data_IF_761280117591
#
_entry.id   IF_761280117591
#
_cell.length_a   1.000
_cell.length_b   1.000
_cell.length_c   1.000
_cell.angle_alpha   90.00
_cell.angle_beta   90.00
_cell.angle_gamma   90.00
#
_symmetry.space_group_name_H-M   'P 1'
#
loop_
_entity.id
_entity.type
_entity.pdbx_description
1 polymer ?
#
# COMPACT_ATOMS: atom_id res chain seq x y z
N UNK A 1 -22.31 -48.35 58.38
CA UNK A 1 -23.14 -47.94 57.06
C UNK A 1 -22.73 -46.45 56.77
N UNK A 2 -23.24 -45.48 57.84
CA UNK A 2 -22.65 -44.33 57.73
C UNK A 2 -21.18 -43.62 57.50
N UNK A 3 -20.59 -44.61 57.62
CA UNK A 3 -18.89 -44.34 57.80
C UNK A 3 -18.22 -44.95 55.99
N UNK A 4 -18.88 -45.84 55.48
CA UNK A 4 -18.63 -46.49 53.86
C UNK A 4 -19.39 -45.45 52.99
N UNK A 5 -20.49 -44.84 53.43
CA UNK A 5 -21.38 -44.08 52.46
C UNK A 5 -20.41 -42.90 52.35
N UNK A 6 -19.78 -42.38 53.35
CA UNK A 6 -18.64 -41.22 53.54
C UNK A 6 -17.53 -41.49 52.98
N UNK A 7 -17.07 -42.94 52.66
CA UNK A 7 -15.82 -42.80 51.67
C UNK A 7 -16.09 -42.58 50.61
N UNK A 8 -17.39 -43.94 50.25
CA UNK A 8 -17.98 -43.79 48.87
C UNK A 8 -18.29 -42.34 48.01
N UNK A 9 -18.80 -41.51 48.99
CA UNK A 9 -19.09 -40.35 48.04
C UNK A 9 -17.67 -39.39 47.91
N UNK A 10 -17.10 -39.30 49.05
CA UNK A 10 -15.72 -39.00 48.81
C UNK A 10 -14.59 -39.56 47.89
N UNK A 11 -14.85 -40.85 47.48
CA UNK A 11 -14.33 -40.73 46.42
C UNK A 11 -14.81 -40.52 45.19
N UNK A 12 -15.84 -40.87 44.98
CA UNK A 12 -16.49 -40.37 43.72
C UNK A 12 -16.58 -38.75 43.57
N UNK A 13 -16.43 -38.05 44.56
CA UNK A 13 -16.36 -36.26 44.49
C UNK A 13 -14.84 -36.59 43.78
N UNK A 14 -13.96 -36.99 44.34
CA UNK A 14 -12.36 -37.06 43.85
C UNK A 14 -12.40 -37.60 42.50
N UNK A 15 -12.89 -38.59 42.11
CA UNK A 15 -13.13 -38.95 40.73
C UNK A 15 -13.76 -37.99 39.32
N UNK A 16 -15.04 -37.21 40.66
CA UNK A 16 -15.02 -36.33 39.55
C UNK A 16 -14.73 -35.26 39.20
N UNK A 17 -13.73 -34.25 40.48
CA UNK A 17 -13.19 -33.16 39.99
C UNK A 17 -11.92 -33.93 39.56
N UNK A 18 -11.28 -35.03 39.64
CA UNK A 18 -10.24 -35.11 38.43
C UNK A 18 -10.94 -35.43 37.06
N UNK A 19 -12.08 -36.04 36.37
CA UNK A 19 -12.53 -35.90 34.82
C UNK A 19 -12.74 -34.37 34.69
N UNK A 20 -13.23 -33.81 35.82
CA UNK A 20 -13.25 -32.25 35.27
C UNK A 20 -11.99 -31.53 34.96
N UNK A 21 -11.30 -31.82 35.56
CA UNK A 21 -9.95 -31.28 35.38
C UNK A 21 -9.21 -31.75 34.36
N UNK A 22 -9.47 -33.18 34.17
CA UNK A 22 -8.88 -33.58 33.00
C UNK A 22 -9.72 -32.69 31.43
N UNK A 23 -10.43 -32.28 31.44
CA UNK A 23 -11.43 -31.84 30.60
C UNK A 23 -10.85 -31.05 30.26
N UNK A 24 -11.49 -30.06 31.52
CA UNK A 24 -10.40 -28.61 31.49
C UNK A 24 -9.28 -28.39 30.65
N UNK A 25 -7.98 -29.27 31.00
CA UNK A 25 -6.87 -29.18 30.17
C UNK A 25 -7.06 -30.28 28.85
N UNK A 26 -7.91 -30.82 28.45
CA UNK A 26 -8.22 -30.81 27.05
C UNK A 26 -8.57 -30.00 26.25
N UNK A 27 -9.27 -29.01 26.76
CA UNK A 27 -10.45 -28.26 26.52
C UNK A 27 -9.36 -27.23 25.52
N UNK A 28 -8.43 -26.60 26.87
CA UNK A 28 -7.41 -25.81 26.72
C UNK A 28 -6.31 -25.91 25.88
N UNK A 29 -5.84 -26.90 25.85
CA UNK A 29 -4.85 -27.63 24.78
C UNK A 29 -5.49 -27.63 23.75
N UNK A 30 -6.26 -28.04 22.99
CA UNK A 30 -7.44 -27.95 22.17
C UNK A 30 -7.17 -26.65 21.25
N UNK A 31 -7.77 -25.93 22.74
CA UNK A 31 -7.77 -24.26 22.29
C UNK A 31 -7.01 -23.57 21.88
N UNK A 32 -5.45 -24.52 22.23
CA UNK A 32 -4.27 -23.53 22.26
C UNK A 32 -3.54 -24.03 20.86
N UNK A 33 -3.95 -25.63 20.59
CA UNK A 33 -3.72 -26.18 19.59
C UNK A 33 -4.30 -25.30 18.01
N UNK A 34 -5.48 -25.01 18.66
CA UNK A 34 -6.13 -24.09 17.76
C UNK A 34 -6.29 -22.90 17.41
N UNK A 35 -5.47 -22.39 18.32
CA UNK A 35 -4.80 -20.96 18.73
C UNK A 35 -3.33 -20.94 17.89
N UNK A 36 -2.55 -22.16 17.89
CA UNK A 36 -1.35 -22.54 16.82
C UNK A 36 -1.39 -21.03 15.80
N UNK A 37 -0.63 -20.16 16.03
CA UNK A 37 -0.96 -19.76 14.15
C UNK A 37 0.07 -20.65 13.44
N UNK A 38 -1.13 -20.79 12.40
CA UNK A 38 -0.75 -21.52 11.46
C UNK A 38 1.22 -20.87 10.73
N UNK A 39 1.67 -22.07 10.49
CA UNK A 39 3.05 -21.43 10.61
C UNK A 39 3.41 -20.18 9.30
N UNK A 40 3.84 -19.70 10.00
CA UNK A 40 3.83 -18.44 8.99
C UNK A 40 4.89 -18.81 8.00
N UNK A 41 3.74 -18.77 7.04
CA UNK A 41 4.64 -19.86 5.12
C UNK A 41 5.93 -18.69 5.14
N UNK A 42 6.98 -19.67 5.49
CA UNK A 42 8.47 -18.84 4.93
C UNK A 42 8.93 -18.43 3.50
N UNK A 43 9.41 -17.34 3.15
CA UNK A 43 9.57 -16.80 2.14
C UNK A 43 8.83 -17.71 1.08
N UNK A 44 9.56 -18.38 0.65
CA UNK A 44 9.87 -19.54 -0.48
C UNK A 44 8.18 -20.26 -0.23
N UNK A 45 7.65 -19.97 0.47
CA UNK A 45 6.01 -20.52 0.38
C UNK A 45 4.93 -19.26 0.34
N UNK A 46 5.79 -18.33 0.52
CA UNK A 46 4.14 -17.11 0.20
C UNK A 46 5.18 -16.68 -1.39
N UNK A 47 6.10 -16.75 -2.33
CA UNK A 47 6.27 -17.18 -3.48
C UNK A 47 5.51 -17.56 -4.42
N UNK A 48 5.00 -19.15 -3.68
CA UNK A 48 4.36 -19.97 -4.03
C UNK A 48 2.90 -19.46 -3.88
N UNK A 49 2.62 -18.97 -2.70
CA UNK A 49 1.02 -18.51 -2.41
C UNK A 49 0.43 -17.49 -3.32
N UNK A 50 1.79 -16.78 -3.26
CA UNK A 50 1.09 -15.30 -4.15
C UNK A 50 1.46 -15.57 -5.46
N UNK A 51 1.69 -17.01 -6.47
CA UNK A 51 1.64 -17.24 -7.35
C UNK A 51 0.49 -18.21 -8.36
N UNK A 52 -0.64 -18.55 -7.06
CA UNK A 52 -1.56 -19.04 -7.19
C UNK A 52 -2.98 -17.99 -7.56
N UNK A 53 -4.20 -18.67 -8.19
CA UNK A 53 -5.21 -17.80 -8.45
C UNK A 53 -6.05 -17.92 -7.08
N UNK A 54 -5.42 -16.83 -6.31
CA UNK A 54 -5.86 -16.78 -5.10
C UNK A 54 -7.06 -15.93 -5.16
N UNK A 55 -8.60 -16.10 -4.80
CA UNK A 55 -9.32 -15.14 -4.46
C UNK A 55 -9.37 -13.52 -3.75
N UNK A 56 -9.37 -12.35 -4.54
CA UNK A 56 -9.50 -11.62 -3.25
C UNK A 56 -10.14 -11.27 -2.13
N UNK A 57 -11.03 -11.87 -1.79
CA UNK A 57 -11.36 -12.19 -0.72
C UNK A 57 -10.59 -13.19 0.35
N UNK A 58 -9.83 -14.11 -0.34
CA UNK A 58 -8.98 -14.73 0.49
C UNK A 58 -8.80 -14.13 2.18
N UNK A 59 -9.03 -15.01 3.20
CA UNK A 59 -8.89 -14.55 4.45
C UNK A 59 -7.35 -14.64 4.63
N UNK A 60 -6.66 -15.56 4.44
CA UNK A 60 -5.20 -15.54 4.55
C UNK A 60 -4.50 -14.89 3.79
N UNK A 61 -4.89 -14.35 2.33
CA UNK A 61 -4.11 -13.17 1.82
C UNK A 61 -3.91 -11.90 2.44
N UNK A 62 -5.70 -12.07 2.73
CA UNK A 62 -6.12 -10.40 4.10
C UNK A 62 -5.55 -10.37 4.85
N UNK A 63 -5.04 -11.53 5.69
CA UNK A 63 -4.39 -11.49 6.82
C UNK A 63 -2.76 -11.23 6.62
N UNK A 64 -2.49 -11.74 5.77
CA UNK A 64 -1.24 -11.51 5.16
C UNK A 64 -1.21 -9.81 4.89
N UNK A 65 -1.46 -9.50 4.13
CA UNK A 65 -1.68 -7.67 3.36
C UNK A 65 -1.53 -6.89 4.79
N UNK A 66 -2.69 -7.48 5.54
CA UNK A 66 -2.90 -6.64 6.51
C UNK A 66 -1.36 -6.76 7.94
N UNK A 67 -1.02 -8.04 8.25
CA UNK A 67 0.02 -8.38 9.63
C UNK A 67 1.05 -8.24 8.75
N UNK A 68 1.52 -8.06 7.59
CA UNK A 68 3.08 -8.05 7.03
C UNK A 68 3.54 -6.88 6.20
N UNK A 69 2.23 -6.05 5.67
CA UNK A 69 2.48 -5.49 4.58
C UNK A 69 1.90 -4.01 4.81
N UNK A 70 1.09 -3.66 5.99
CA UNK A 70 0.24 -2.77 5.96
C UNK A 70 0.94 -1.75 7.31
N UNK A 71 1.78 -0.72 7.23
CA UNK A 71 2.25 -0.45 8.08
C UNK A 71 1.19 1.10 8.45
N UNK A 72 0.70 1.23 9.84
CA UNK A 72 0.51 2.18 10.01
C UNK A 72 0.72 3.66 10.45
N UNK A 73 0.19 4.65 10.69
CA UNK A 73 1.06 5.76 10.78
C UNK A 73 1.57 6.14 11.98
N UNK A 74 3.07 6.84 11.87
CA UNK A 74 3.57 6.55 12.85
C UNK A 74 3.05 7.25 13.80
N UNK A 75 3.72 7.14 15.44
CA UNK A 75 3.28 7.73 16.71
C UNK A 75 3.19 9.53 16.59
N UNK A 76 4.99 9.78 15.51
CA UNK A 76 4.53 11.14 15.66
C UNK A 76 5.14 11.38 14.60
N UNK A 77 3.62 12.51 13.88
CA UNK A 77 3.61 12.70 12.40
C UNK A 77 4.54 14.04 12.21
N UNK A 78 4.95 13.96 11.08
CA UNK A 78 5.52 15.30 10.36
C UNK A 78 4.58 16.33 10.11
N UNK A 79 4.83 17.75 10.12
CA UNK A 79 4.14 18.47 9.87
C UNK A 79 4.63 19.47 8.80
N UNK A 80 6.10 19.24 8.71
CA UNK A 80 7.37 20.52 8.24
C UNK A 80 8.39 20.04 7.22
N UNK A 81 8.28 18.99 6.44
CA UNK A 81 9.17 18.99 5.47
C UNK A 81 9.33 19.57 4.22
N UNK A 82 7.80 20.18 3.58
CA UNK A 82 7.96 20.59 2.24
C UNK A 82 6.80 21.58 2.48
N UNK A 83 7.32 23.02 1.45
CA UNK A 83 6.28 23.97 1.03
C UNK A 83 5.39 23.72 -0.30
N UNK A 84 4.13 22.70 0.11
CA UNK A 84 3.48 22.17 -1.36
C UNK A 84 3.02 23.44 -2.05
N UNK A 85 3.22 24.34 -1.55
CA UNK A 85 2.63 26.17 -2.42
C UNK A 85 3.81 26.50 -3.27
N UNK A 86 4.88 26.72 -3.06
CA UNK A 86 6.24 27.29 -3.60
C UNK A 86 6.97 26.32 -3.77
N UNK A 87 6.78 24.53 -4.21
CA UNK A 87 7.86 23.78 -4.41
C UNK A 87 7.85 24.12 -5.87
N UNK A 88 9.20 23.26 -5.81
CA UNK A 88 10.03 23.42 -7.48
C UNK A 88 8.96 22.63 -8.66
N UNK A 89 8.20 21.43 -8.00
CA UNK A 89 7.70 20.42 -9.30
C UNK A 89 6.56 21.27 -9.75
N UNK A 90 5.82 22.39 -9.23
CA UNK A 90 4.54 23.43 -9.44
C UNK A 90 5.55 23.98 -11.14
N UNK A 91 6.59 23.89 -11.31
CA UNK A 91 7.21 24.60 -12.18
C UNK A 91 7.30 23.75 -13.58
N UNK A 92 7.68 22.31 -12.96
CA UNK A 92 8.21 21.34 -13.70
C UNK A 92 6.60 20.85 -14.58
N UNK A 93 5.81 20.70 -14.09
CA UNK A 93 4.54 19.92 -14.62
C UNK A 93 3.07 20.82 -13.84
N UNK A 94 2.21 20.57 -15.04
CA UNK A 94 0.85 20.73 -14.59
C UNK A 94 0.22 20.23 -13.27
N UNK A 95 1.30 19.56 -12.40
CA UNK A 95 0.40 19.13 -11.01
C UNK A 95 -0.29 20.03 -10.09
N UNK A 96 0.57 21.45 -10.03
CA UNK A 96 -0.62 22.53 -9.47
C UNK A 96 -1.81 22.43 -9.74
N UNK A 97 -2.45 22.18 -11.40
CA UNK A 97 -4.03 22.39 -11.23
C UNK A 97 -4.38 21.48 -11.11
N UNK A 98 -3.59 20.44 -10.68
CA UNK A 98 -4.52 19.40 -10.24
C UNK A 98 -4.82 19.94 -8.38
N UNK A 99 -3.73 20.25 -8.05
CA UNK A 99 -4.08 20.39 -6.58
C UNK A 99 -4.98 22.13 -6.20
N UNK A 100 -5.13 22.64 -7.75
CA UNK A 100 -6.20 23.85 -7.22
C UNK A 100 -7.65 22.99 -7.36
N UNK A 101 -7.94 21.84 -8.31
CA UNK A 101 -9.44 21.50 -8.41
C UNK A 101 -9.28 20.74 -7.14
N UNK A 102 -8.54 20.17 -6.68
CA UNK A 102 -8.55 19.57 -5.05
C UNK A 102 -8.99 20.43 -4.05
N UNK A 103 -8.79 21.69 -3.96
CA UNK A 103 -9.11 22.72 -3.10
C UNK A 103 -10.39 22.93 -3.46
N UNK A 104 -10.31 23.57 -4.39
CA UNK A 104 -11.74 23.83 -5.16
C UNK A 104 -12.85 22.94 -4.71
N UNK A 105 -12.57 21.72 -5.02
CA UNK A 105 -14.05 20.49 -4.31
C UNK A 105 -14.08 20.33 -2.67
N UNK A 106 -12.50 20.41 -1.95
CA UNK A 106 -12.51 19.90 -0.43
C UNK A 106 -12.08 20.79 0.31
N UNK A 107 -12.09 22.47 -0.21
CA UNK A 107 -11.78 22.83 0.92
C UNK A 107 -12.64 23.58 2.31
N UNK A 108 -14.04 23.01 1.69
CA UNK A 108 -14.81 23.46 2.81
C UNK A 108 -15.68 22.13 3.29
N UNK A 109 -15.12 21.04 2.80
CA UNK A 109 -15.69 19.12 3.37
C UNK A 109 -14.59 18.91 4.97
N UNK A 110 -15.51 18.31 5.01
CA UNK A 110 -15.24 17.07 6.28
C UNK A 110 -13.89 16.49 5.82
N UNK A 111 -12.81 16.02 6.83
CA UNK A 111 -12.33 15.35 6.36
C UNK A 111 -12.70 13.61 5.95
N UNK A 112 -12.14 13.31 4.52
CA UNK A 112 -12.24 12.33 4.19
C UNK A 112 -10.87 11.10 4.01
N UNK A 113 -10.65 9.78 3.32
CA UNK A 113 -10.62 8.67 2.76
C UNK A 113 -9.59 8.82 1.62
N UNK A 114 -8.30 9.21 1.59
CA UNK A 114 -7.50 9.19 0.36
C UNK A 114 -6.86 7.26 0.24
N UNK A 115 -6.81 7.27 -1.19
CA UNK A 115 -5.70 6.60 -1.18
C UNK A 115 -4.55 6.63 -2.35
N UNK A 116 -3.83 6.98 -2.44
CA UNK A 116 -2.62 7.05 -3.11
C UNK A 116 -1.71 6.11 -3.66
N UNK A 117 -1.69 5.38 -5.42
CA UNK A 117 -0.99 4.60 -5.88
C UNK A 117 0.52 5.11 -6.28
N UNK A 118 1.63 4.56 -6.34
CA UNK A 118 3.08 5.74 -6.49
C UNK A 118 3.31 6.99 -5.87
N UNK A 119 3.09 6.73 -4.94
CA UNK A 119 3.15 8.31 -3.99
C UNK A 119 5.08 8.74 -3.72
N UNK A 120 5.60 7.84 -4.44
CA UNK A 120 7.27 8.36 -4.64
C UNK A 120 7.66 7.98 -3.16
N UNK A 121 8.46 9.47 -2.84
CA UNK A 121 9.27 9.73 -1.90
C UNK A 121 8.45 10.03 -0.79
N UNK A 122 6.54 10.37 -1.13
CA UNK A 122 5.54 10.83 -0.10
C UNK A 122 5.40 12.64 -0.31
N UNK A 123 6.26 12.86 -0.82
CA UNK A 123 6.00 14.29 -0.78
C UNK A 123 6.20 15.32 -2.12
N UNK A 124 7.24 14.62 -2.97
CA UNK A 124 7.63 15.07 -4.35
C UNK A 124 5.54 14.68 -5.09
N UNK A 125 5.59 15.72 -5.88
CA UNK A 125 4.55 15.69 -6.66
C UNK A 125 3.20 14.88 -5.80
N UNK A 126 2.74 14.75 -4.38
CA UNK A 126 1.98 14.16 -4.12
C UNK A 126 0.40 14.41 -4.25
N UNK A 127 -0.36 13.36 -4.56
CA UNK A 127 -1.82 14.13 -5.02
C UNK A 127 -2.57 14.30 -3.56
N UNK A 128 -2.18 13.77 -2.62
CA UNK A 128 -3.05 13.97 -1.24
C UNK A 128 -2.44 14.57 -0.24
N UNK A 129 -1.08 14.66 -0.38
CA UNK A 129 -0.69 15.67 0.64
C UNK A 129 -1.22 16.94 1.39
N UNK A 130 -1.62 17.67 0.50
CA UNK A 130 -2.43 18.89 0.34
C UNK A 130 -4.01 18.35 1.22
N UNK A 131 -4.52 17.34 1.48
CA UNK A 131 -5.68 16.86 1.63
C UNK A 131 -5.48 16.43 2.74
N UNK A 132 -3.90 15.55 2.99
CA UNK A 132 -3.84 15.69 4.41
C UNK A 132 -3.28 16.68 5.61
N UNK A 133 -2.40 17.50 5.09
CA UNK A 133 -2.00 18.43 5.62
C UNK A 133 -3.04 19.53 6.13
N UNK A 134 -4.02 20.00 5.07
CA UNK A 134 -4.56 21.27 5.15
C UNK A 134 -6.41 20.52 5.55
N UNK A 135 -6.81 19.72 5.32
CA UNK A 135 -7.85 19.44 5.65
C UNK A 135 -8.20 18.17 6.69
N UNK A 136 -6.87 17.56 7.38
CA UNK A 136 -7.28 16.58 8.28
C UNK A 136 -7.28 15.06 7.59
N UNK A 137 -7.35 14.94 6.24
CA UNK A 137 -7.69 13.83 5.93
C UNK A 137 -6.03 12.76 6.09
N UNK A 138 -6.81 11.81 5.93
CA UNK A 138 -5.73 10.32 6.17
C UNK A 138 -6.32 9.44 4.97
N UNK A 139 -5.43 8.22 5.43
CA UNK A 139 -5.62 6.96 4.03
C UNK A 139 -4.36 6.30 3.73
N UNK A 140 -4.60 5.62 2.55
CA UNK A 140 -3.69 4.46 2.26
C UNK A 140 -2.42 4.86 0.96
N UNK A 141 -0.93 5.01 1.26
CA UNK A 141 -0.33 4.96 0.35
C UNK A 141 0.10 4.28 -0.02
N UNK A 142 0.81 4.16 -1.70
CA UNK A 142 1.19 2.66 -2.28
C UNK A 142 2.23 2.84 -2.71
N UNK A 143 3.94 2.70 -2.57
CA UNK A 143 4.96 2.80 -3.24
C UNK A 143 5.54 1.57 -3.05
N UNK A 144 5.77 0.63 -4.34
CA UNK A 144 6.33 -0.41 -4.54
C UNK A 144 7.93 -0.59 -4.79
N UNK A 145 8.71 0.90 -5.09
CA UNK A 145 10.30 0.94 -5.45
C UNK A 145 10.41 0.97 -3.92
N UNK A 146 11.59 0.31 -3.63
CA UNK A 146 12.16 -0.10 -2.31
C UNK A 146 12.68 1.88 -1.74
N UNK A 147 13.27 1.67 -2.39
CA UNK A 147 14.28 3.20 -2.28
C UNK A 147 13.00 4.63 -2.14
N UNK A 148 12.07 4.81 -3.19
CA UNK A 148 11.07 5.67 -2.40
C UNK A 148 10.48 5.10 -1.69
N UNK A 149 9.99 4.04 -1.42
CA UNK A 149 8.84 3.74 0.04
C UNK A 149 9.69 3.88 1.18
N UNK A 150 11.45 3.50 1.54
CA UNK A 150 12.40 4.48 2.43
C UNK A 150 12.20 5.23 2.96
N UNK A 151 11.93 6.27 1.99
CA UNK A 151 11.76 7.85 1.90
C UNK A 151 10.45 8.15 2.57
N UNK A 152 9.55 7.34 1.54
CA UNK A 152 8.47 7.53 2.26
C UNK A 152 8.04 7.76 3.69
N UNK A 153 8.59 6.50 4.30
CA UNK A 153 8.32 5.95 5.86
C UNK A 153 9.13 7.29 6.56
N UNK A 154 10.48 7.68 5.78
CA UNK A 154 11.00 8.58 7.20
C UNK A 154 10.24 10.16 6.75
N UNK A 155 9.39 10.57 6.17
CA UNK A 155 8.41 11.43 5.60
C UNK A 155 7.16 11.45 6.85
N UNK A 156 7.10 10.56 7.64
CA UNK A 156 6.25 10.08 8.88
C UNK A 156 4.90 10.59 8.58
N UNK A 157 4.25 10.84 6.85
CA UNK A 157 2.59 10.90 7.18
C UNK A 157 1.50 10.31 7.61
N UNK A 158 0.62 11.07 7.64
CA UNK A 158 -0.21 10.44 8.57
C UNK A 158 -1.16 9.57 7.93
N UNK A 159 -0.84 8.67 7.46
CA UNK A 159 -1.49 7.77 6.48
C UNK A 159 -0.50 5.98 6.64
N UNK A 160 -1.55 5.44 6.02
CA UNK A 160 -0.55 3.70 6.48
C UNK A 160 -0.26 4.17 5.12
N UNK A 161 1.10 3.12 5.04
CA UNK A 161 1.37 2.94 3.81
C UNK A 161 2.18 1.30 3.68
N UNK A 162 2.24 1.30 2.70
CA UNK A 162 2.43 -0.32 2.08
C UNK A 162 3.45 -0.74 0.89
N UNK A 163 4.59 -1.42 1.09
CA UNK A 163 5.13 -1.39 -0.28
C UNK A 163 4.96 -2.30 -1.43
N UNK A 164 3.82 -2.53 -1.00
CA UNK A 164 3.08 -3.51 -2.29
C UNK A 164 2.86 -3.11 -3.37
N UNK A 165 2.89 -3.80 -4.74
CA UNK A 165 2.27 -3.14 -5.95
C UNK A 165 0.83 -3.61 -6.04
N UNK A 166 0.13 -2.66 -6.90
CA UNK A 166 -1.33 -3.19 -7.27
C UNK A 166 -0.76 -3.89 -8.39
N UNK A 167 -1.59 -5.09 -8.76
CA UNK A 167 -1.75 -6.31 -9.81
C UNK A 167 -3.47 -6.30 -10.05
N UNK A 168 -3.53 -7.47 -11.24
CA UNK A 168 -5.00 -6.86 -11.54
C UNK A 168 -5.26 -8.78 -11.02
N UNK A 169 -6.64 -9.09 -10.68
CA UNK A 169 -7.20 -9.99 -10.21
C UNK A 169 -6.72 -10.95 -9.11
N UNK A 170 -5.57 -11.25 -9.56
CA UNK A 170 -4.88 -12.18 -8.43
C UNK A 170 -3.34 -11.72 -8.18
N UNK A 171 -3.37 -12.14 -6.74
CA UNK A 171 -1.53 -11.74 -6.42
C UNK A 171 -0.60 -11.98 -7.08
N UNK A 172 0.33 -11.69 -7.37
CA UNK A 172 1.75 -11.87 -7.67
C UNK A 172 2.86 -11.87 -6.99
N UNK A 173 3.88 -12.19 -7.73
CA UNK A 173 5.26 -11.18 -8.07
C UNK A 173 5.59 -10.81 -8.87
N UNK A 174 5.64 -9.31 -9.00
CA UNK A 174 5.69 -8.80 -9.83
C UNK A 174 7.62 -8.35 -10.26
N UNK A 175 7.51 -8.41 -11.23
CA UNK A 175 9.11 -7.77 -11.58
C UNK A 175 9.26 -5.81 -12.12
N UNK A 176 9.27 -5.33 -10.82
CA UNK A 176 9.42 -3.95 -10.62
C UNK A 176 10.66 -3.10 -11.58
N UNK A 177 11.06 -2.06 -12.37
CA UNK A 177 11.83 -1.57 -12.86
C UNK A 177 12.32 -0.93 -11.92
N UNK A 178 13.25 -0.27 -11.64
CA UNK A 178 13.86 0.46 -11.18
C UNK A 178 15.20 1.79 -11.72
N UNK A 179 14.28 2.96 -12.19
CA UNK A 179 15.35 3.99 -13.04
C UNK A 179 16.24 4.28 -12.38
N UNK A 180 17.57 4.29 -12.98
CA UNK A 180 18.94 4.94 -11.82
C UNK A 180 18.68 6.00 -11.93
N UNK A 181 19.19 6.65 -11.34
CA UNK A 181 19.26 8.12 -10.89
C UNK A 181 20.75 8.15 -11.54
N UNK A 182 20.58 9.33 -12.41
CA UNK A 182 22.48 9.56 -12.90
C UNK A 182 23.51 10.33 -11.73
N UNK A 183 24.52 10.46 -11.21
CA UNK A 183 25.74 11.28 -10.56
C UNK A 183 25.33 12.20 -10.47
N UNK A 184 24.89 13.00 -11.52
CA UNK A 184 24.81 14.31 -11.83
C UNK A 184 24.26 14.90 -11.72
N UNK A 185 23.13 14.58 -11.51
CA UNK A 185 21.39 15.06 -11.37
C UNK A 185 21.46 15.61 -9.81
N UNK A 186 20.98 16.93 -9.89
CA UNK A 186 20.67 17.83 -8.78
C UNK A 186 19.46 16.50 -7.98
N UNK A 187 20.08 16.67 -6.24
CA UNK A 187 19.05 16.05 -5.41
C UNK A 187 17.85 16.20 -5.70
N UNK A 188 17.04 17.70 -5.93
CA UNK A 188 15.55 17.96 -5.55
C UNK A 188 14.79 17.32 -7.32
N UNK A 189 15.89 16.62 -8.06
CA UNK A 189 15.19 16.49 -9.02
C UNK A 189 15.35 14.63 -9.03
N UNK A 190 15.88 13.97 -8.21
CA UNK A 190 15.90 12.23 -7.76
C UNK A 190 14.63 12.33 -7.80
N UNK A 191 13.58 13.15 -7.39
CA UNK A 191 12.01 12.16 -7.59
C UNK A 191 11.34 12.17 -8.87
N UNK A 192 11.98 13.10 -10.11
CA UNK A 192 11.61 13.03 -10.93
C UNK A 192 11.73 11.26 -11.64
N UNK A 193 13.36 10.97 -11.60
CA UNK A 193 13.50 9.90 -11.93
C UNK A 193 13.24 8.65 -11.13
N UNK A 194 12.89 8.54 -9.73
CA UNK A 194 12.32 7.73 -8.74
C UNK A 194 10.67 7.67 -9.54
N UNK A 195 10.01 9.22 -10.05
CA UNK A 195 8.82 8.85 -10.33
C UNK A 195 8.58 7.89 -11.56
N UNK A 196 9.80 7.56 -12.19
CA UNK A 196 9.88 7.06 -13.53
C UNK A 196 10.05 5.34 -13.10
N UNK A 197 9.97 5.01 -11.89
CA UNK A 197 10.13 3.78 -11.67
C UNK A 197 8.28 3.02 -11.98
N UNK A 198 8.41 1.85 -12.54
CA UNK A 198 7.14 0.98 -12.90
C UNK A 198 7.32 -1.10 -12.98
N UNK A 199 6.35 -1.00 -13.67
CA UNK A 199 6.23 -2.16 -13.31
C UNK A 199 6.74 -2.76 -14.81
N UNK A 200 7.87 -3.81 -15.02
CA UNK A 200 8.67 -4.26 -15.76
C UNK A 200 8.02 -4.10 -17.29
N UNK A 201 6.66 -4.62 -17.30
CA UNK A 201 5.47 -4.60 -18.61
C UNK A 201 5.15 -3.78 -19.44
N UNK A 202 5.48 -2.41 -18.43
CA UNK A 202 4.94 -0.75 -19.02
C UNK A 202 6.20 0.04 -19.41
N UNK A 203 7.42 -0.40 -19.19
CA UNK A 203 8.59 -0.25 -19.52
C UNK A 203 8.68 0.10 -20.76
N UNK A 204 9.01 1.38 -21.60
CA UNK A 204 9.58 1.23 -22.83
C UNK A 204 10.92 0.51 -23.41
N UNK A 205 10.54 -0.37 -24.51
CA UNK A 205 11.67 -1.01 -24.88
C UNK A 205 12.97 -0.29 -25.01
N UNK A 206 13.18 0.87 -24.88
CA UNK A 206 14.08 2.24 -25.51
C UNK A 206 15.07 2.31 -23.80
N UNK A 207 13.94 2.21 -22.79
CA UNK A 207 14.65 2.64 -21.65
C UNK A 207 15.06 1.46 -20.73
N UNK A 208 15.10 0.12 -20.71
CA UNK A 208 15.08 -0.77 -19.84
C UNK A 208 16.60 -0.93 -19.45
N UNK A 209 17.56 -0.64 -20.48
CA UNK A 209 18.87 -0.47 -20.37
C UNK A 209 19.32 0.65 -18.69
N UNK A 210 18.32 1.72 -18.68
CA UNK A 210 18.39 2.68 -18.01
C UNK A 210 18.31 2.46 -16.47
N UNK A 211 17.93 1.26 -16.35
CA UNK A 211 17.59 0.63 -14.65
C UNK A 211 17.78 -0.43 -14.69
N UNK A 212 18.19 -0.63 -13.41
CA UNK A 212 17.57 -2.57 -13.08
C UNK A 212 16.32 -2.85 -12.51
N UNK A 213 15.94 -4.48 -12.05
CA UNK A 213 14.82 -4.87 -12.13
C UNK A 213 15.28 -5.22 -10.53
N UNK A 214 13.77 -5.32 -9.82
CA UNK A 214 13.81 -6.30 -8.21
C UNK A 214 12.12 -6.99 -8.45
N UNK A 215 12.46 -7.96 -7.56
CA UNK A 215 10.91 -8.90 -7.45
C UNK A 215 10.07 -8.14 -6.48
N UNK A 216 9.03 -7.62 -6.41
CA UNK A 216 7.49 -7.10 -5.46
C UNK A 216 7.27 -7.71 -5.54
N UNK A 217 5.94 -8.39 -4.10
CA UNK A 217 4.67 -8.68 -3.81
C UNK A 217 3.93 -7.24 -4.39
N UNK A 218 3.08 -7.72 -5.92
CA UNK A 218 1.84 -7.19 -5.81
C UNK A 218 0.36 -7.85 -5.73
N UNK A 219 -0.70 -6.96 -4.76
CA UNK A 219 -1.68 -7.54 -4.80
C UNK A 219 -3.12 -7.13 -5.35
N UNK A 220 -4.16 -7.61 -5.73
CA UNK A 220 -5.62 -6.85 -6.36
C UNK A 220 -5.60 -5.67 -5.20
N UNK A 221 -6.21 -4.33 -5.90
CA UNK A 221 -6.85 -3.11 -5.42
C UNK A 221 -8.02 -3.28 -3.80
N UNK A 222 -8.71 -4.31 -4.69
CA UNK A 222 -9.65 -5.27 -3.85
C UNK A 222 -9.01 -5.73 -2.48
N UNK A 223 -8.59 -6.38 -2.66
CA UNK A 223 -8.03 -7.49 -1.20
C UNK A 223 -7.06 -6.51 -0.25
N UNK A 224 -6.33 -5.07 -1.13
CA UNK A 224 -5.57 -3.70 -0.31
C UNK A 224 -6.65 -3.13 0.40
N UNK A 225 -7.58 -2.59 -0.54
CA UNK A 225 -8.73 -2.20 0.27
C UNK A 225 -9.33 -2.92 1.36
N UNK A 226 -9.57 -4.22 1.33
CA UNK A 226 -10.65 -4.65 2.03
C UNK A 226 -9.37 -5.13 3.34
N UNK A 227 -7.84 -5.94 2.84
CA UNK A 227 -7.22 -6.16 3.88
C UNK A 227 -6.94 -4.48 5.11
N UNK A 228 -7.08 -3.27 4.65
CA UNK A 228 -6.62 -1.70 5.03
C UNK A 228 -8.15 -0.93 5.77
N UNK A 229 -9.46 -2.23 5.65
CA UNK A 229 -10.55 -2.08 6.05
C UNK A 229 -11.37 -0.61 5.75
N UNK A 230 -11.11 -0.65 4.20
CA UNK A 230 -11.80 0.53 3.54
C UNK A 230 -12.45 -0.18 2.13
N UNK A 231 -13.90 0.26 2.15
CA UNK A 231 -14.67 -0.19 1.53
C UNK A 231 -15.25 1.15 0.92
N UNK A 232 -15.40 2.46 1.70
CA UNK A 232 -15.29 3.40 0.91
C UNK A 232 -14.16 4.40 0.76
N UNK A 233 -13.67 4.92 -0.52
CA UNK A 233 -12.76 5.89 -0.31
C UNK A 233 -13.12 7.25 -1.37
N UNK A 234 -12.85 8.33 -0.46
CA UNK A 234 -13.55 9.67 -1.03
C UNK A 234 -12.39 10.48 -2.09
N UNK A 235 -11.36 9.64 -2.12
CA UNK A 235 -10.44 10.20 -3.17
C UNK A 235 -9.21 9.23 -3.21
N UNK A 236 -9.57 8.82 -4.29
CA UNK A 236 -8.39 7.68 -5.07
C UNK A 236 -7.52 8.83 -6.18
N UNK A 237 -6.53 8.48 -5.75
CA UNK A 237 -5.24 8.72 -6.65
C UNK A 237 -4.38 7.84 -7.36
N UNK A 238 -4.30 7.94 -9.01
CA UNK A 238 -3.39 6.23 -9.53
C UNK A 238 -2.19 7.26 -10.12
N UNK A 239 -0.98 7.23 -9.68
CA UNK A 239 0.16 7.98 -10.54
C UNK A 239 0.83 6.84 -11.01
N UNK A 240 0.63 5.51 -11.68
CA UNK A 240 1.76 4.51 -11.92
C UNK A 240 1.87 4.45 -13.79
N UNK A 241 1.75 5.45 -14.40
CA UNK A 241 2.41 5.89 -15.04
C UNK A 241 1.65 4.71 -16.76
N UNK A 242 0.88 3.84 -15.84
CA UNK A 242 0.56 2.77 -17.06
C UNK A 242 -0.88 3.46 -17.80
N UNK A 243 -0.79 3.01 -19.02
CA UNK A 243 -1.78 3.41 -20.30
C UNK A 243 -3.19 2.85 -19.82
N UNK A 244 -2.60 1.05 -19.66
CA UNK A 244 -4.01 0.67 -19.17
C UNK A 244 -4.12 0.59 -17.84
N UNK A 245 -4.93 1.76 -16.83
CA UNK A 245 -5.02 1.80 -15.65
C UNK A 245 -6.38 1.08 -14.98
N UNK A 246 -7.04 1.48 -16.61
CA UNK A 246 -8.55 1.40 -16.67
C UNK A 246 -8.71 -0.51 -15.77
N UNK A 247 -8.19 -1.25 -16.29
CA UNK A 247 -8.10 -2.85 -16.29
C UNK A 247 -7.65 -3.00 -14.83
N UNK A 248 -6.51 -2.36 -13.83
CA UNK A 248 -5.57 -2.78 -13.18
C UNK A 248 -6.82 -1.92 -11.70
N UNK A 249 -8.05 -1.08 -12.12
CA UNK A 249 -8.97 -0.84 -10.79
C UNK A 249 -10.69 -1.65 -11.02
N UNK A 250 -10.67 -2.22 -12.50
CA UNK A 250 -11.95 -2.85 -12.91
C UNK A 250 -12.65 -3.97 -11.09
N UNK A 251 -11.49 -4.38 -10.83
CA UNK A 251 -12.12 -4.71 -9.52
C UNK A 251 -12.68 -4.12 -8.28
N UNK A 252 -12.03 -3.04 -8.10
CA UNK A 252 -13.33 -1.80 -7.14
C UNK A 252 -14.15 -1.08 -7.87
N UNK A 253 -14.02 -0.93 -9.79
CA UNK A 253 -15.09 -0.04 -10.17
C UNK A 253 -16.24 -0.29 -10.33
N UNK A 254 -16.11 -2.43 -10.97
CA UNK A 254 -17.47 -2.89 -11.32
C UNK A 254 -17.94 -3.74 -10.23
N UNK A 255 -16.99 -3.50 -8.86
CA UNK A 255 -17.35 -4.57 -7.27
C UNK A 255 -18.28 -3.11 -6.59
N UNK A 256 -19.58 -4.12 -6.44
CA UNK A 256 -21.11 -3.34 -5.35
C UNK A 256 -20.26 -3.15 -4.12
N UNK A 257 -19.42 -3.52 -3.76
CA UNK A 257 -18.64 -3.63 -2.43
C UNK A 257 -17.57 -2.27 -2.17
N UNK A 258 -17.24 -1.79 -3.30
CA UNK A 258 -16.66 -0.47 -2.95
C UNK A 258 -17.10 0.96 -3.53
N UNK A 259 -17.13 2.06 -2.96
CA UNK A 259 -17.39 3.44 -3.26
C UNK A 259 -16.34 3.85 -3.15
N UNK A 260 -16.52 4.24 -4.49
CA UNK A 260 -15.15 5.18 -4.84
C UNK A 260 -15.93 6.60 -5.66
N UNK A 261 -15.62 7.63 -4.53
CA UNK A 261 -16.51 9.20 -4.87
C UNK A 261 -15.37 9.59 -6.20
N UNK A 262 -13.94 10.09 -6.07
CA UNK A 262 -13.51 10.91 -6.83
C UNK A 262 -12.03 10.02 -8.06
N UNK A 263 -12.07 9.51 -8.95
CA UNK A 263 -10.90 8.97 -9.01
C UNK A 263 -10.14 9.76 -10.27
N UNK A 264 -8.72 9.98 -9.85
CA UNK A 264 -7.87 10.72 -10.37
C UNK A 264 -7.09 10.07 -10.97
N UNK A 265 -6.73 9.67 -12.36
CA UNK A 265 -5.95 8.58 -13.24
C UNK A 265 -5.06 9.61 -14.07
N UNK A 266 -3.36 9.34 -13.51
CA UNK A 266 -2.33 10.53 -14.29
C UNK A 266 -1.85 10.06 -15.22
N UNK A 267 -1.37 9.69 -16.29
CA UNK A 267 -0.64 9.28 -17.31
C UNK A 267 0.32 10.29 -17.34
N UNK A 268 1.67 9.64 -17.54
CA UNK A 268 2.81 10.23 -18.43
C UNK A 268 2.81 10.65 -19.54
N UNK A 269 2.47 12.20 -19.99
CA UNK A 269 2.42 12.71 -21.24
C UNK A 269 4.01 12.81 -21.30
N UNK A 270 4.25 12.73 -22.56
CA UNK A 270 5.52 13.28 -23.22
C UNK A 270 6.23 14.68 -22.97
N UNK A 271 5.29 15.49 -22.50
CA UNK A 271 5.40 16.96 -22.40
C UNK A 271 5.14 17.32 -20.82
N UNK A 272 6.52 17.69 -20.53
CA UNK A 272 7.40 18.11 -19.26
C UNK A 272 7.06 19.73 -20.07
N UNK A 273 6.65 20.75 -19.42
CA UNK A 273 6.71 22.58 -19.86
C UNK A 273 7.55 22.95 -20.61
N UNK A 274 7.33 23.34 -21.57
CA UNK A 274 8.50 24.17 -22.67
C UNK A 274 9.03 25.04 -22.33
N UNK A 275 9.59 25.08 -20.73
CA UNK A 275 10.70 26.07 -20.05
C UNK A 275 11.68 24.50 -19.97
N UNK A 276 12.65 24.92 -20.46
CA UNK A 276 13.93 24.34 -20.35
C UNK A 276 14.34 24.19 -18.84
N UNK A 277 14.00 22.89 -18.58
CA UNK A 277 14.62 21.97 -17.76
C UNK A 277 16.35 22.42 -17.55
N UNK A 278 16.83 22.57 -16.51
CA UNK A 278 18.23 23.58 -16.45
C UNK A 278 18.88 21.70 -17.52
N UNK A 279 19.75 21.75 -18.34
CA UNK A 279 20.29 20.95 -19.34
C UNK A 279 21.36 19.86 -17.96
N UNK A 280 20.74 19.11 -17.71
CA UNK A 280 20.89 17.83 -16.77
C UNK A 280 21.83 16.85 -17.54
N UNK A 281 23.10 16.83 -17.92
CA UNK A 281 23.93 16.21 -18.55
C UNK A 281 22.54 14.44 -18.11
N UNK A 282 22.78 13.82 -19.15
CA UNK A 282 21.83 12.32 -19.13
C UNK A 282 20.38 12.59 -19.00
N UNK A 283 19.61 13.65 -18.84
CA UNK A 283 18.73 13.76 -19.00
C UNK A 283 18.09 14.14 -20.94
N UNK A 284 17.46 13.16 -21.44
CA UNK A 284 16.94 13.49 -22.74
C UNK A 284 15.39 13.72 -22.37
N UNK A 285 15.04 14.69 -22.84
CA UNK A 285 13.78 15.17 -22.68
C UNK A 285 13.07 14.26 -23.57
N UNK A 286 11.64 13.51 -23.02
CA UNK A 286 11.09 12.54 -24.18
C UNK A 286 10.14 13.28 -25.11
N UNK A 287 11.30 13.63 -26.31
CA UNK A 287 10.73 13.95 -27.56
C UNK A 287 9.85 13.38 -28.04
N UNK A 288 8.63 13.68 -28.01
CA UNK A 288 7.52 12.71 -28.90
C UNK A 288 7.61 12.88 -30.37
#
# INVERSE_FOLDING_TARGET
MLHQMRALFKWLLQDFYATVGILTIVVIAVLILAHQPTPLCHQECLEVYLSLPVSFRDPSLLSLIREQYLEPPPKIISTESVDIYSSIWRKLLDWYLVQEVLRDLFHDKAPGLFVEVGVCNGEFMSQTLYLERNLSWSGLLVEPDPRSYRQLRARARNATTTPLCVEYDNPAIGRLWLRNIPDDIPEHYHGVMLARSQLYKTVDPKERNLGSSVWVPCVPMSSLLLASNMTTVDFLALTTGDRNVDNKISDITLSNTFDIKLLLVQFQTSRLSEESFPEIPGYIPDLG
#
